data_IF_923664931112
#
_entry.id   IF_923664931112
#
_cell.length_a   1.000
_cell.length_b   1.000
_cell.length_c   1.000
_cell.angle_alpha   90.00
_cell.angle_beta   90.00
_cell.angle_gamma   90.00
#
_symmetry.space_group_name_H-M   'P 1'
#
loop_
_entity.id
_entity.type
_entity.pdbx_description
1 polymer ?
#
# COMPACT_ATOMS: atom_id res chain seq x y z
N UNK A 1 0.97 13.33 21.98
CA UNK A 1 -0.57 13.33 22.04
C UNK A 1 -0.62 14.46 21.17
N UNK A 2 -1.82 14.41 20.15
CA UNK A 2 -2.62 15.52 19.78
C UNK A 2 -3.34 15.93 20.75
N UNK A 3 -3.17 17.01 21.75
CA UNK A 3 -4.03 17.52 22.36
C UNK A 3 -5.33 17.65 21.68
N UNK A 4 -6.53 17.14 22.63
CA UNK A 4 -7.93 17.38 22.07
C UNK A 4 -7.92 18.16 20.90
N UNK A 5 -7.98 18.09 19.87
CA UNK A 5 -7.98 18.53 18.56
C UNK A 5 -8.89 17.75 17.26
N UNK A 6 -10.21 18.36 17.56
CA UNK A 6 -10.75 17.34 16.21
C UNK A 6 -10.26 17.70 14.75
N UNK A 7 -9.77 16.68 14.15
CA UNK A 7 -9.31 16.67 13.26
C UNK A 7 -10.48 15.95 12.31
N UNK A 8 -11.07 16.54 11.33
CA UNK A 8 -11.57 16.15 10.03
C UNK A 8 -10.92 14.62 9.34
N UNK A 9 -11.75 13.75 9.28
CA UNK A 9 -11.15 12.85 8.45
C UNK A 9 -12.17 12.46 7.88
N UNK A 10 -11.73 12.12 6.27
CA UNK A 10 -12.56 11.73 4.92
C UNK A 10 -13.63 10.41 5.26
N UNK A 11 -14.18 10.52 5.44
CA UNK A 11 -14.70 8.67 5.75
C UNK A 11 -16.00 8.65 4.19
N UNK A 12 -15.34 7.79 4.01
CA UNK A 12 -16.54 6.91 2.52
C UNK A 12 -17.67 5.97 2.88
N UNK A 13 -18.95 6.56 2.65
CA UNK A 13 -19.84 5.93 3.15
C UNK A 13 -20.87 5.36 1.79
N UNK A 14 -20.89 4.17 2.04
CA UNK A 14 -21.68 3.44 0.80
C UNK A 14 -20.14 2.13 0.22
N UNK A 15 -20.92 1.59 -0.71
CA UNK A 15 -20.18 0.54 -1.64
C UNK A 15 -19.07 1.21 -2.47
N UNK A 16 -17.95 1.56 -2.74
CA UNK A 16 -17.39 2.04 -3.87
C UNK A 16 -16.16 1.04 -4.36
N UNK A 17 -16.44 -0.42 -3.88
CA UNK A 17 -15.53 -1.22 -4.14
C UNK A 17 -14.99 -2.24 -2.88
N UNK A 18 -14.93 -1.30 -1.87
CA UNK A 18 -14.80 -2.10 -0.72
C UNK A 18 -15.69 -2.97 0.08
N UNK A 19 -16.98 -3.05 -0.03
CA UNK A 19 -17.79 -3.28 0.16
C UNK A 19 -19.09 -2.36 1.09
N UNK A 20 -19.74 -2.54 1.70
CA UNK A 20 -20.69 -1.37 2.10
C UNK A 20 -20.33 -1.17 3.82
N UNK A 21 -20.75 -0.20 4.39
CA UNK A 21 -20.02 0.42 5.68
C UNK A 21 -19.76 1.73 5.43
N UNK A 22 -18.99 2.32 7.08
CA UNK A 22 -18.09 3.47 6.94
C UNK A 22 -16.70 3.17 6.85
N UNK A 23 -15.79 3.62 5.54
CA UNK A 23 -14.44 3.14 5.97
C UNK A 23 -13.71 4.78 5.69
N UNK A 24 -12.83 4.79 6.70
CA UNK A 24 -12.27 5.78 7.13
C UNK A 24 -10.98 5.50 6.32
N UNK A 25 -10.56 7.13 6.06
CA UNK A 25 -9.11 7.45 5.43
C UNK A 25 -8.45 7.44 6.35
N UNK A 26 -7.14 6.68 6.16
CA UNK A 26 -5.94 6.45 6.68
C UNK A 26 -4.23 7.47 5.81
N UNK A 27 -4.29 7.09 4.69
CA UNK A 27 -3.31 7.38 4.13
C UNK A 27 -3.73 7.56 2.92
N UNK A 28 -3.02 8.33 2.44
CA UNK A 28 -2.82 8.28 0.73
C UNK A 28 -1.74 8.67 0.43
N UNK A 29 -0.85 7.84 -0.60
CA UNK A 29 0.72 7.68 -0.92
C UNK A 29 0.64 7.93 -3.00
N UNK A 30 1.42 9.14 -2.89
CA UNK A 30 1.72 9.26 -4.67
C UNK A 30 3.15 8.49 -5.13
N UNK A 31 2.53 7.59 -5.41
CA UNK A 31 3.92 6.60 -6.61
C UNK A 31 5.13 7.32 -6.99
N UNK A 32 4.66 8.70 -7.36
CA UNK A 32 6.09 9.66 -8.12
C UNK A 32 6.56 10.29 -7.04
N UNK A 33 6.75 9.91 -5.46
CA UNK A 33 7.22 10.98 -4.57
C UNK A 33 7.51 9.91 -3.31
N UNK A 34 8.50 10.38 -3.32
CA UNK A 34 9.26 9.72 -2.23
C UNK A 34 8.78 9.88 -0.59
N UNK A 35 8.12 10.64 -0.44
CA UNK A 35 7.75 10.78 0.91
C UNK A 35 7.69 9.42 1.42
N UNK A 36 6.43 8.74 0.96
CA UNK A 36 6.25 7.56 1.83
C UNK A 36 6.71 6.20 0.61
N UNK A 37 7.57 6.46 1.03
CA UNK A 37 9.10 5.08 0.32
C UNK A 37 8.96 4.09 1.75
N UNK A 38 9.26 2.41 1.42
CA UNK A 38 9.28 2.05 2.24
C UNK A 38 10.24 2.13 3.63
N UNK A 39 11.24 2.87 3.74
CA UNK A 39 12.26 3.50 4.44
C UNK A 39 11.40 4.32 5.15
N UNK A 40 10.69 5.27 4.72
CA UNK A 40 10.00 6.83 5.27
C UNK A 40 9.69 6.13 7.06
N UNK A 41 10.09 7.37 7.89
CA UNK A 41 9.35 7.04 9.41
C UNK A 41 8.22 7.73 9.39
N UNK A 42 7.09 7.60 8.48
CA UNK A 42 6.17 8.17 8.64
C UNK A 42 5.02 6.11 8.52
N UNK A 43 6.34 5.28 8.23
CA UNK A 43 5.43 4.50 8.21
C UNK A 43 5.62 3.78 10.52
N UNK A 44 6.62 4.15 10.67
CA UNK A 44 6.61 3.90 12.37
C UNK A 44 6.85 4.91 13.11
N UNK A 45 6.14 6.36 12.96
CA UNK A 45 5.76 7.66 13.81
C UNK A 45 4.51 7.56 13.95
N UNK A 46 4.27 8.52 14.94
CA UNK A 46 2.75 9.48 14.94
C UNK A 46 2.67 10.56 14.62
N UNK A 47 3.57 10.81 13.83
CA UNK A 47 3.89 12.66 13.24
C UNK A 47 2.45 12.22 11.94
N UNK A 48 1.69 13.59 11.74
CA UNK A 48 0.90 14.11 11.39
C UNK A 48 1.31 14.10 9.48
N UNK A 49 0.38 14.36 8.16
CA UNK A 49 1.42 14.60 7.06
C UNK A 49 0.71 15.16 6.46
N UNK A 50 0.56 16.25 5.93
CA UNK A 50 -1.06 17.31 4.87
C UNK A 50 -2.25 16.98 5.60
N UNK A 51 -3.10 17.04 6.37
CA UNK A 51 -3.93 17.14 7.15
C UNK A 51 -4.60 17.95 6.02
N UNK A 52 -5.09 18.42 5.18
CA UNK A 52 -5.92 19.05 4.22
C UNK A 52 -6.09 17.95 2.86
N UNK A 53 -4.90 17.15 2.52
CA UNK A 53 -5.51 16.11 1.89
C UNK A 53 -6.04 15.25 2.39
N UNK A 54 -6.67 15.32 3.80
CA UNK A 54 -7.38 14.14 4.25
C UNK A 54 -8.90 14.77 4.37
N UNK A 55 -9.16 15.79 3.79
CA UNK A 55 -10.41 16.56 3.41
C UNK A 55 -11.50 15.83 2.46
N UNK A 56 -10.71 15.10 1.99
CA UNK A 56 -10.97 14.79 0.50
C UNK A 56 -10.82 13.61 -0.13
N UNK A 57 -11.57 12.76 -0.48
CA UNK A 57 -11.56 11.58 -0.93
C UNK A 57 -10.61 11.27 -2.34
N UNK A 58 -10.96 10.31 -3.03
CA UNK A 58 -9.86 9.83 -4.27
C UNK A 58 -9.02 10.93 -4.99
N UNK A 59 -8.82 11.73 -4.34
CA UNK A 59 -7.83 12.83 -4.84
C UNK A 59 -6.45 12.68 -5.40
N UNK A 60 -5.51 13.14 -5.69
CA UNK A 60 -4.14 12.71 -5.86
C UNK A 60 -2.95 14.03 -4.67
N UNK A 61 -3.90 13.95 -3.36
CA UNK A 61 -3.00 14.38 -2.51
C UNK A 61 -2.61 13.48 -1.65
N UNK A 62 -1.02 13.67 -1.64
CA UNK A 62 -0.45 12.13 -0.41
C UNK A 62 -1.15 13.35 1.07
N UNK A 63 -1.33 12.59 2.31
CA UNK A 63 -1.91 12.35 3.56
C UNK A 63 -1.15 11.35 4.47
N UNK A 64 -1.00 11.58 5.61
CA UNK A 64 -1.05 10.26 6.42
C UNK A 64 -1.95 11.16 7.95
N UNK A 65 -3.01 10.38 8.25
CA UNK A 65 -3.66 11.05 9.07
C UNK A 65 -4.01 10.24 10.71
N UNK A 66 -4.33 10.69 11.57
CA UNK A 66 -4.40 10.53 13.02
C UNK A 66 -5.11 8.71 12.86
N UNK A 67 -5.91 8.90 12.26
CA UNK A 67 -6.36 7.47 11.55
C UNK A 67 -6.01 6.49 12.08
N UNK A 68 -4.56 6.75 11.29
CA UNK A 68 -3.73 5.61 11.05
C UNK A 68 -3.31 5.19 12.51
N UNK A 69 -3.31 5.57 13.53
CA UNK A 69 -2.80 5.10 14.94
C UNK A 69 -3.63 5.09 15.74
N UNK A 70 -4.82 5.75 15.55
CA UNK A 70 -5.94 5.98 16.68
C UNK A 70 -6.94 4.97 16.26
N UNK A 71 -7.49 4.12 15.05
CA UNK A 71 -8.60 3.64 14.38
C UNK A 71 -7.87 2.44 14.70
N UNK A 72 -9.10 1.58 15.36
CA UNK A 72 -9.24 -0.21 16.02
C UNK A 72 -9.83 -0.81 13.89
N UNK A 73 -9.54 -1.48 13.34
CA UNK A 73 -10.38 -2.16 12.58
C UNK A 73 -10.04 -3.88 11.82
N UNK A 74 -10.91 -4.04 11.62
CA UNK A 74 -11.23 -5.18 11.28
C UNK A 74 -10.80 -5.85 10.05
N UNK A 75 -10.75 -5.00 8.62
CA UNK A 75 -10.66 -4.64 7.32
C UNK A 75 -9.69 -3.82 6.86
N UNK A 76 -9.03 -3.63 5.37
CA UNK A 76 -8.16 -2.64 5.49
C UNK A 76 -8.56 -2.92 3.33
N UNK A 77 -9.26 -1.23 3.54
CA UNK A 77 -9.17 -1.04 2.45
C UNK A 77 -7.68 -0.64 1.23
N UNK A 78 -7.54 -1.18 0.40
CA UNK A 78 -6.52 -0.77 -0.47
C UNK A 78 -6.99 -0.32 -1.66
N UNK A 79 -6.66 1.11 -2.76
CA UNK A 79 -6.78 1.35 -3.35
C UNK A 79 -5.65 1.66 -4.43
N UNK A 80 -5.59 1.56 -5.66
CA UNK A 80 -4.51 2.05 -6.57
C UNK A 80 -5.71 2.95 -7.67
N UNK A 81 -4.98 4.51 -8.16
CA UNK A 81 -5.16 5.18 -9.01
C UNK A 81 -4.56 4.90 -10.25
N UNK A 82 -4.46 4.34 -11.61
CA UNK A 82 -3.85 4.75 -12.62
C UNK A 82 -4.76 5.52 -13.47
N UNK A 83 -4.38 6.48 -14.13
CA UNK A 83 -5.09 7.26 -14.99
C UNK A 83 -6.23 8.04 -14.75
N UNK A 84 -7.24 7.59 -14.68
CA UNK A 84 -8.61 8.24 -14.24
C UNK A 84 -9.28 6.99 -13.84
N UNK A 85 -8.95 5.77 -13.69
CA UNK A 85 -9.36 4.46 -13.43
C UNK A 85 -8.75 4.15 -11.57
N UNK A 86 -9.66 4.29 -10.51
CA UNK A 86 -9.18 3.71 -9.10
C UNK A 86 -9.70 1.84 -9.00
N UNK A 87 -8.93 1.33 -8.72
CA UNK A 87 -9.23 -0.01 -8.24
C UNK A 87 -8.94 -0.63 -7.05
N UNK A 88 -9.81 -1.17 -6.38
CA UNK A 88 -9.75 -1.70 -4.90
C UNK A 88 -9.71 -3.26 -4.35
N UNK A 89 -8.69 -3.43 -3.63
CA UNK A 89 -8.85 -5.07 -3.27
C UNK A 89 -9.29 -4.65 -1.52
N UNK A 90 -9.67 -5.88 -0.85
CA UNK A 90 -10.05 -5.77 0.72
C UNK A 90 -9.48 -6.78 1.23
N UNK A 91 -8.63 -6.70 2.55
CA UNK A 91 -7.82 -7.17 3.35
C UNK A 91 -8.69 -7.58 4.51
N UNK A 92 -9.27 -8.49 5.34
CA UNK A 92 -9.47 -8.81 6.69
C UNK A 92 -8.17 -9.17 7.34
N UNK A 93 -8.34 -8.45 7.86
CA UNK A 93 -6.84 -8.39 8.94
C UNK A 93 -7.56 -7.38 10.00
N UNK A 94 -7.38 -7.50 11.29
CA UNK A 94 -7.77 -6.97 12.80
C UNK A 94 -6.18 -6.23 13.27
N UNK A 95 -6.63 -5.42 13.86
CA UNK A 95 -5.36 -4.68 14.48
C UNK A 95 -5.94 -3.63 15.33
N UNK A 96 -5.23 -3.02 16.64
CA UNK A 96 -5.41 -1.82 17.06
C UNK A 96 -5.15 -0.62 16.46
N UNK A 97 -4.55 -0.31 15.41
CA UNK A 97 -4.13 0.49 13.86
C UNK A 97 -3.20 0.21 12.78
N UNK A 98 -3.14 1.17 11.93
CA UNK A 98 -2.64 0.29 11.18
C UNK A 98 -0.65 0.71 11.59
N UNK A 99 -0.65 1.44 12.82
CA UNK A 99 1.08 1.64 13.30
C UNK A 99 0.60 0.43 13.96
N UNK A 100 -0.01 -0.05 14.36
CA UNK A 100 0.28 -1.13 15.44
C UNK A 100 0.52 -2.52 14.50
N UNK A 101 0.19 -2.81 13.81
CA UNK A 101 0.05 -3.64 12.63
C UNK A 101 1.50 -3.40 11.63
N UNK A 102 2.44 -2.20 11.59
CA UNK A 102 3.67 -1.66 10.49
C UNK A 102 5.15 -1.48 11.04
N UNK A 103 4.74 -0.70 12.23
CA UNK A 103 5.36 0.05 12.50
C UNK A 103 6.99 -0.64 13.56
N UNK A 104 6.36 -1.75 13.59
CA UNK A 104 7.97 -2.51 14.23
C UNK A 104 8.54 -3.31 13.03
N UNK A 105 8.51 -3.30 11.73
CA UNK A 105 8.68 -3.67 10.22
C UNK A 105 8.42 -4.82 10.80
N UNK A 106 7.89 -6.05 11.26
CA UNK A 106 7.66 -7.53 11.59
C UNK A 106 6.81 -8.01 10.04
N UNK A 107 7.36 -8.77 9.56
CA UNK A 107 6.76 -9.76 8.23
C UNK A 107 4.95 -10.51 8.57
N UNK A 108 4.43 -10.03 8.05
CA UNK A 108 2.95 -10.63 8.49
C UNK A 108 2.47 -11.06 7.13
N UNK A 109 2.01 -12.14 6.84
CA UNK A 109 1.57 -12.76 5.76
C UNK A 109 0.20 -12.59 5.89
N UNK A 110 -0.60 -12.34 4.63
CA UNK A 110 -1.91 -12.22 3.87
C UNK A 110 -1.93 -13.37 3.12
N UNK A 111 -3.26 -13.98 2.54
CA UNK A 111 -3.62 -14.60 1.59
C UNK A 111 -4.95 -14.59 0.85
N UNK A 112 -4.63 -13.00 0.07
CA UNK A 112 -5.30 -12.43 -1.07
C UNK A 112 -5.12 -12.85 -2.21
N UNK A 113 -3.82 -13.53 -2.65
CA UNK A 113 -3.55 -13.87 -3.95
C UNK A 113 -2.76 -13.32 -5.17
N UNK A 114 -1.92 -13.59 -5.81
CA UNK A 114 -1.54 -12.60 -6.69
C UNK A 114 -2.27 -11.97 -7.71
N UNK A 115 -3.05 -12.63 -8.30
CA UNK A 115 -4.26 -11.83 -9.13
C UNK A 115 -4.85 -10.93 -8.74
N UNK A 116 -5.14 -10.24 -7.40
CA UNK A 116 -5.98 -9.40 -6.69
C UNK A 116 -5.16 -8.74 -6.59
N UNK A 117 -3.34 -8.40 -5.78
CA UNK A 117 -2.63 -7.49 -6.29
C UNK A 117 -2.14 -6.95 -7.78
N UNK A 118 -2.16 -7.98 -8.69
CA UNK A 118 -2.73 -7.90 -9.93
C UNK A 118 -3.60 -6.65 -10.35
N UNK A 119 -5.05 -7.15 -9.73
CA UNK A 119 -6.01 -6.20 -10.12
C UNK A 119 -5.73 -4.83 -9.36
N UNK A 120 -5.08 -4.19 -8.61
CA UNK A 120 -5.38 -2.77 -8.25
C UNK A 120 -4.46 -2.29 -9.35
N UNK A 121 -3.39 -2.55 -10.28
CA UNK A 121 -3.05 -1.54 -11.11
C UNK A 121 -3.50 -2.14 -12.75
N UNK A 122 -4.62 -3.02 -12.78
CA UNK A 122 -5.42 -3.77 -13.88
C UNK A 122 -4.60 -4.60 -14.76
N UNK A 123 -4.75 -4.42 -16.16
CA UNK A 123 -4.34 -5.39 -16.98
C UNK A 123 -3.03 -5.15 -17.45
N UNK A 124 -2.19 -4.01 -16.76
CA UNK A 124 -0.86 -4.01 -17.26
C UNK A 124 -0.01 -4.68 -16.06
N UNK A 125 -0.68 -4.79 -15.12
CA UNK A 125 -0.26 -5.55 -13.69
C UNK A 125 0.83 -6.62 -14.41
N UNK A 126 2.22 -6.98 -13.78
CA UNK A 126 3.45 -7.27 -13.92
C UNK A 126 4.12 -8.17 -12.86
N UNK A 127 4.06 -9.16 -12.65
CA UNK A 127 4.85 -9.88 -11.46
C UNK A 127 6.17 -11.16 -12.14
N UNK A 128 7.09 -11.13 -11.57
CA UNK A 128 7.57 -12.40 -11.84
C UNK A 128 6.86 -13.78 -11.32
N UNK A 129 7.41 -14.75 -11.78
CA UNK A 129 6.33 -15.97 -11.38
C UNK A 129 6.20 -16.88 -10.19
N UNK A 130 7.14 -16.63 -9.09
CA UNK A 130 7.09 -17.21 -8.02
C UNK A 130 7.47 -16.83 -6.80
N UNK A 131 8.10 -17.04 -5.97
CA UNK A 131 8.20 -16.56 -4.41
C UNK A 131 6.48 -16.28 -3.94
N UNK A 132 6.17 -15.29 -4.66
CA UNK A 132 4.60 -14.36 -4.02
C UNK A 132 4.72 -13.71 -2.79
N UNK A 133 5.39 -13.29 -2.10
CA UNK A 133 5.36 -13.24 -0.73
C UNK A 133 4.53 -12.19 -0.72
N UNK A 134 3.59 -11.99 0.26
CA UNK A 134 2.18 -11.08 0.62
C UNK A 134 2.22 -10.91 1.45
N UNK A 135 1.93 -9.51 2.17
CA UNK A 135 1.78 -8.80 3.65
C UNK A 135 2.05 -7.62 3.61
N UNK A 136 2.03 -7.59 5.03
CA UNK A 136 3.10 -6.09 5.41
C UNK A 136 4.65 -6.54 5.67
N UNK A 137 5.06 -5.21 5.92
CA UNK A 137 6.48 -5.22 5.79
C UNK A 137 7.56 -6.78 5.06
N UNK A 138 6.73 -6.99 3.56
CA UNK A 138 7.11 -7.86 2.67
C UNK A 138 8.54 -6.96 2.12
N UNK A 139 9.54 -8.09 2.06
CA UNK A 139 11.42 -7.78 1.69
C UNK A 139 11.73 -9.07 1.23
N UNK A 140 12.24 -8.60 0.45
CA UNK A 140 13.08 -9.85 -0.30
C UNK A 140 14.86 -9.55 0.17
N UNK A 141 15.79 -8.96 -0.08
CA UNK A 141 16.61 -8.63 0.63
C UNK A 141 17.12 -7.16 0.70
N UNK A 142 18.28 -6.59 1.16
CA UNK A 142 17.72 -5.10 1.80
C UNK A 142 17.86 -4.24 0.23
N UNK A 143 18.34 -4.82 -1.15
CA UNK A 143 18.36 -4.19 -2.42
C UNK A 143 17.23 -4.06 -2.62
N UNK A 144 16.67 -5.36 -3.16
CA UNK A 144 15.81 -5.98 -3.93
C UNK A 144 13.99 -5.19 -3.49
N UNK A 145 12.89 -5.75 -3.93
CA UNK A 145 11.82 -5.69 -3.93
C UNK A 145 11.59 -5.75 -2.77
N UNK A 146 10.45 -4.24 -2.12
CA UNK A 146 10.00 -4.48 -0.52
C UNK A 146 8.80 -3.92 -0.70
N UNK A 147 7.62 -3.51 0.10
CA UNK A 147 6.70 -3.20 0.74
C UNK A 147 6.17 -2.96 1.46
N UNK A 148 5.40 -1.94 2.42
CA UNK A 148 4.61 -2.11 3.68
C UNK A 148 3.51 -2.60 3.49
N UNK A 149 3.01 -2.40 2.70
CA UNK A 149 1.53 -3.38 2.22
C UNK A 149 1.84 -4.04 0.61
N UNK A 150 1.74 -5.27 0.32
CA UNK A 150 2.08 -5.62 -0.89
C UNK A 150 2.60 -7.05 -0.85
N UNK A 151 3.26 -7.68 -2.29
CA UNK A 151 3.24 -8.66 -2.51
C UNK A 151 4.75 -7.98 -3.31
N UNK A 152 5.30 -9.15 -3.49
CA UNK A 152 7.14 -9.28 -3.99
C UNK A 152 6.93 -10.78 -4.33
N UNK A 153 7.55 -10.35 -5.76
CA UNK A 153 7.72 -11.71 -6.75
C UNK A 153 9.44 -12.30 -7.04
N UNK A 154 9.43 -13.27 -7.26
CA UNK A 154 11.15 -13.45 -8.09
C UNK A 154 10.94 -14.38 -8.89
N UNK A 155 11.79 -14.59 -10.31
CA UNK A 155 11.81 -15.85 -10.50
C UNK A 155 12.70 -17.25 -10.39
N UNK A 156 13.26 -17.20 -9.34
CA UNK A 156 13.38 -18.18 -8.55
C UNK A 156 12.35 -18.80 -7.30
N UNK A 157 12.46 -19.57 -7.26
CA UNK A 157 11.22 -20.42 -5.92
C UNK A 157 11.60 -19.19 -4.41
N UNK A 158 12.56 -18.88 -4.28
CA UNK A 158 12.77 -18.12 -2.66
C UNK A 158 12.39 -16.62 -3.43
N UNK A 159 12.60 -16.08 -1.87
CA UNK A 159 12.28 -14.88 -1.85
C UNK A 159 12.96 -13.75 -1.62
N UNK A 160 14.36 -13.75 -2.02
CA UNK A 160 15.56 -12.89 -1.92
C UNK A 160 16.19 -12.01 -2.42
N UNK A 161 16.15 -12.54 -3.96
CA UNK A 161 16.26 -11.55 -4.89
C UNK A 161 14.91 -10.82 -6.04
N UNK A 162 13.76 -10.70 -5.26
CA UNK A 162 12.38 -10.39 -5.98
C UNK A 162 12.89 -9.11 -6.94
N UNK A 163 12.72 -8.98 -8.00
CA UNK A 163 12.94 -8.28 -8.90
C UNK A 163 11.25 -7.15 -9.48
N UNK A 164 10.60 -7.87 -8.67
CA UNK A 164 9.29 -7.40 -8.92
C UNK A 164 8.26 -7.35 -7.86
N UNK A 165 7.03 -6.18 -7.76
CA UNK A 165 6.31 -6.00 -6.29
C UNK A 165 5.46 -4.95 -7.09
N UNK A 166 4.03 -5.12 -6.54
CA UNK A 166 3.25 -3.93 -6.34
C UNK A 166 2.54 -4.23 -4.89
N UNK A 167 2.38 -2.54 -4.29
CA UNK A 167 2.66 -2.42 -2.78
C UNK A 167 2.11 -0.76 -3.27
N UNK A 168 2.14 -0.60 -1.41
CA UNK A 168 2.17 0.60 -1.00
C UNK A 168 3.33 1.06 0.29
N UNK A 169 4.20 1.42 0.17
CA UNK A 169 5.83 1.90 0.87
C UNK A 169 6.38 1.35 0.13
N UNK A 170 6.80 0.84 -1.38
CA UNK A 170 7.82 0.10 -1.93
C UNK A 170 8.85 0.81 -1.74
N UNK A 171 9.71 -0.16 -2.46
CA UNK A 171 11.21 0.40 -2.71
C UNK A 171 12.03 -0.74 -3.44
N UNK A 172 13.67 -0.37 -3.53
CA UNK A 172 14.45 -1.13 -3.62
C UNK A 172 14.33 -1.03 -5.51
N UNK A 173 15.17 -2.25 -6.20
CA UNK A 173 15.41 -2.23 -7.47
C UNK A 173 14.16 -2.84 -8.19
N UNK A 174 13.63 -2.05 -9.27
CA UNK A 174 14.98 -1.83 -10.02
C UNK A 174 14.28 0.17 -10.23
N UNK A 175 13.49 0.47 -9.37
CA UNK A 175 12.89 1.69 -8.86
C UNK A 175 12.66 1.84 -7.39
N UNK A 176 13.67 2.39 -6.86
CA UNK A 176 13.67 2.59 -5.68
C UNK A 176 12.61 4.05 -5.31
N UNK A 177 12.50 4.55 -6.17
CA UNK A 177 11.27 5.84 -6.49
C UNK A 177 10.39 5.71 -6.46
N UNK A 178 9.99 4.73 -6.93
CA UNK A 178 8.18 4.08 -7.44
C UNK A 178 8.03 3.75 -6.01
N UNK A 179 6.89 4.31 -5.07
CA UNK A 179 6.60 4.23 -3.08
C UNK A 179 5.77 3.93 -3.66
N UNK A 180 4.43 3.40 -4.48
CA UNK A 180 2.96 2.98 -4.51
C UNK A 180 2.57 2.58 -6.15
N UNK A 181 2.31 1.63 -6.58
CA UNK A 181 1.92 0.91 -7.58
C UNK A 181 2.66 -0.30 -8.02
N UNK A 182 3.21 -0.85 -9.34
CA UNK A 182 3.84 -2.10 -9.93
C UNK A 182 5.49 -1.78 -10.20
N UNK A 183 6.48 -2.19 -10.23
CA UNK A 183 7.50 -2.64 -10.76
C UNK A 183 7.89 -3.91 -10.97
N UNK A 184 7.90 -4.24 -12.21
CA UNK A 184 8.56 -5.80 -12.42
C UNK A 184 9.22 -5.56 -13.78
N UNK A 185 10.65 -6.60 -13.48
CA UNK A 185 11.41 -6.65 -14.36
C UNK A 185 12.25 -7.94 -14.43
N UNK A 186 13.23 -8.43 -15.38
CA UNK A 186 13.77 -9.69 -15.15
C UNK A 186 12.53 -11.49 -15.62
N UNK A 187 12.43 -11.02 -16.33
CA UNK A 187 10.86 -11.91 -16.79
C UNK A 187 10.03 -12.25 -16.18
N UNK A 188 9.16 -11.06 -16.58
CA UNK A 188 8.13 -10.85 -15.80
C UNK A 188 6.74 -11.24 -16.45
N UNK A 189 5.43 -11.93 -15.70
CA UNK A 189 4.36 -12.60 -16.43
C UNK A 189 3.65 -11.73 -17.65
N UNK A 190 3.87 -10.51 -17.66
CA UNK A 190 3.40 -9.05 -18.64
C UNK A 190 4.47 -8.40 -18.76
N UNK A 191 5.33 -8.31 -19.17
CA UNK A 191 6.57 -7.73 -19.41
C UNK A 191 7.15 -6.88 -18.74
N UNK A 192 7.85 -6.20 -18.62
CA UNK A 192 8.64 -4.97 -17.80
C UNK A 192 7.59 -3.62 -17.50
N UNK A 193 7.53 -2.96 -16.22
CA UNK A 193 6.38 -2.42 -16.00
C UNK A 193 7.12 -1.36 -15.00
N UNK A 194 6.58 0.01 -15.57
CA UNK A 194 7.13 0.83 -14.22
C UNK A 194 5.61 1.69 -13.79
N UNK A 195 4.67 1.00 -13.29
CA UNK A 195 3.80 2.13 -12.82
C UNK A 195 3.35 2.58 -11.48
N UNK A 196 3.40 4.02 -11.71
CA UNK A 196 3.32 4.45 -10.28
C UNK A 196 1.98 5.19 -10.21
N UNK A 197 1.25 4.56 -9.33
CA UNK A 197 -0.06 4.71 -8.78
C UNK A 197 -0.60 5.92 -7.72
N UNK A 198 -1.40 6.81 -7.41
CA UNK A 198 -2.03 7.03 -6.64
C UNK A 198 -2.68 5.98 -5.47
N UNK A 199 -2.52 5.70 -4.36
CA UNK A 199 -2.32 4.72 -3.14
C UNK A 199 -3.57 5.74 -2.20
N UNK A 200 -4.48 4.70 -2.05
CA UNK A 200 -5.42 4.87 -1.03
C UNK A 200 -5.45 3.72 -0.03
N UNK A 201 -5.26 4.43 1.33
CA UNK A 201 -5.42 3.10 2.76
C UNK A 201 -6.39 3.67 3.58
N UNK A 202 -8.05 2.75 3.77
CA UNK A 202 -9.05 2.98 4.50
C UNK A 202 -9.41 1.52 5.03
N UNK A 203 -9.41 1.77 6.85
CA UNK A 203 -9.66 0.77 7.25
C UNK A 203 -11.33 0.94 7.60
N UNK A 204 -11.75 -0.18 8.17
CA UNK A 204 -13.66 -0.80 8.54
C UNK A 204 -13.00 -1.44 9.75
#
# INVERSE_FOLDING_TARGET
>A
MLGSRNIPVYCFMGDFGCGNGGWTLVMKTDGTKKTFNYSSSFWSDRQVYNLTGGKTGFDKQETKLPSYWETHFSKICLGMRDGSTTRFVVIRQSANSLYALIADGAYRAVSLGRNKWKSLVGPEGSLQPNCNKEGFNVVGTSSHSKARIGIIANNENDCLTCDSRIGFGAGGFHDDSNTCGNEARVSPDNGDKHIKAMGYILVQ
#
